data_IF_011420046393
#
_entry.id   IF_011420046393
#
_cell.length_a   1.000
_cell.length_b   1.000
_cell.length_c   1.000
_cell.angle_alpha   90.00
_cell.angle_beta   90.00
_cell.angle_gamma   90.00
#
_symmetry.space_group_name_H-M   'P 1'
#
loop_
_entity.id
_entity.type
_entity.pdbx_description
1 polymer ?
#
# COMPACT_ATOMS: atom_id res chain seq x y z
N UNK A 1 -18.54 -16.91 -7.85
CA UNK A 1 -19.28 -16.05 -7.97
C UNK A 1 -18.23 -15.03 -7.45
N UNK A 2 -17.75 -13.50 -8.51
CA UNK A 2 -17.19 -12.55 -7.88
C UNK A 2 -18.29 -11.26 -7.19
N UNK A 3 -18.00 -11.13 -5.84
CA UNK A 3 -18.46 -10.11 -4.90
C UNK A 3 -18.83 -8.97 -5.89
N UNK A 4 -19.87 -8.39 -5.90
CA UNK A 4 -20.27 -6.82 -6.67
C UNK A 4 -19.33 -6.29 -5.66
N UNK A 5 -18.73 -5.72 -6.56
CA UNK A 5 -17.54 -4.12 -5.79
C UNK A 5 -18.27 -3.08 -5.65
N UNK A 6 -18.89 -2.76 -4.17
CA UNK A 6 -19.11 -1.67 -3.65
C UNK A 6 -18.40 -0.31 -3.37
N UNK A 7 -18.99 0.60 -4.29
CA UNK A 7 -18.40 1.82 -3.77
C UNK A 7 -18.59 2.19 -2.16
N UNK A 8 -16.89 3.14 -1.78
CA UNK A 8 -16.89 2.90 -0.64
C UNK A 8 -16.32 1.96 0.52
N UNK A 9 -16.61 0.46 -0.66
CA UNK A 9 -16.16 -0.93 0.52
C UNK A 9 -15.01 -1.02 0.05
N UNK A 10 -14.16 -2.08 0.82
CA UNK A 10 -12.65 -2.86 0.60
C UNK A 10 -13.46 -3.92 0.10
N UNK A 11 -12.70 -3.98 -1.60
CA UNK A 11 -12.06 -5.27 -2.23
C UNK A 11 -11.93 -6.43 -1.66
N UNK A 12 -11.46 -7.82 -1.85
CA UNK A 12 -11.23 -8.72 -1.41
C UNK A 12 -9.45 -8.46 -1.55
N UNK A 13 -8.79 -9.37 -0.75
CA UNK A 13 -7.40 -9.35 -0.34
C UNK A 13 -7.04 -9.85 -2.10
N UNK A 14 -6.03 -9.28 -2.46
CA UNK A 14 -5.46 -9.68 -3.70
C UNK A 14 -3.88 -9.90 -3.84
N UNK A 15 -2.95 -10.91 -4.04
CA UNK A 15 -1.57 -10.79 -4.18
C UNK A 15 -0.91 -9.76 -5.45
N UNK A 16 -0.04 -9.11 -4.92
CA UNK A 16 0.35 -8.50 -5.19
C UNK A 16 1.18 -8.60 -6.52
N UNK A 17 0.91 -7.75 -7.80
CA UNK A 17 1.41 -7.87 -8.95
C UNK A 17 2.85 -6.76 -9.20
N UNK A 18 3.18 -6.47 -10.45
CA UNK A 18 4.27 -5.49 -10.95
C UNK A 18 3.51 -4.02 -10.42
N UNK A 19 2.34 -3.98 -11.29
CA UNK A 19 1.64 -2.49 -11.17
C UNK A 19 1.41 -2.03 -9.38
N UNK A 20 1.17 -2.71 -8.56
CA UNK A 20 0.84 -2.65 -7.05
C UNK A 20 2.41 -2.32 -6.91
N UNK A 21 3.64 -3.27 -6.93
CA UNK A 21 4.91 -3.34 -6.87
C UNK A 21 5.41 -2.04 -7.15
N UNK A 22 4.91 -1.19 -8.43
CA UNK A 22 5.47 0.06 -9.21
C UNK A 22 4.97 1.07 -8.74
N UNK A 23 3.74 0.92 -7.94
CA UNK A 23 3.22 1.88 -6.95
C UNK A 23 3.38 2.15 -5.90
N UNK A 24 3.65 1.15 -5.13
CA UNK A 24 4.93 1.42 -4.32
C UNK A 24 6.29 2.15 -4.33
N UNK A 25 6.94 1.38 -5.63
CA UNK A 25 8.57 1.97 -5.92
C UNK A 25 8.54 3.23 -6.04
N UNK A 26 7.57 3.63 -6.71
CA UNK A 26 7.03 5.32 -7.64
C UNK A 26 6.30 6.19 -6.64
N UNK A 27 6.27 5.82 -5.46
CA UNK A 27 6.41 6.63 -4.20
C UNK A 27 7.85 7.17 -3.58
N UNK A 28 8.29 8.07 -3.43
CA UNK A 28 9.59 8.71 -2.99
C UNK A 28 9.29 9.40 -1.33
N UNK A 29 8.11 10.07 -1.27
CA UNK A 29 7.60 10.55 -0.25
C UNK A 29 7.47 9.11 0.90
N UNK A 30 6.78 8.25 0.29
CA UNK A 30 6.42 7.02 1.46
C UNK A 30 7.58 6.22 1.40
N UNK A 31 8.39 6.21 1.05
CA UNK A 31 10.14 5.64 0.85
C UNK A 31 10.72 6.26 2.09
N UNK A 32 11.07 7.94 1.77
CA UNK A 32 11.61 8.70 2.58
C UNK A 32 10.63 8.24 4.05
N UNK A 33 9.45 8.19 4.14
CA UNK A 33 8.73 8.01 5.72
C UNK A 33 8.92 7.04 6.76
N UNK A 34 9.13 5.88 5.89
CA UNK A 34 9.70 4.36 6.20
C UNK A 34 11.04 4.23 6.27
N UNK A 35 11.99 5.01 5.84
CA UNK A 35 13.15 5.18 6.59
C UNK A 35 13.43 6.21 7.57
N UNK A 36 12.72 6.78 7.76
CA UNK A 36 12.31 8.03 9.08
C UNK A 36 12.08 6.67 10.38
N UNK A 37 10.98 6.11 9.64
CA UNK A 37 10.22 5.52 10.95
C UNK A 37 11.51 4.26 11.30
N UNK A 38 11.89 3.71 10.33
CA UNK A 38 12.69 2.47 10.44
C UNK A 38 14.32 2.87 10.70
N UNK A 39 14.79 3.94 11.21
CA UNK A 39 16.34 4.57 11.72
C UNK A 39 16.93 4.26 9.99
N UNK A 40 16.40 4.51 9.27
CA UNK A 40 16.98 4.68 7.56
C UNK A 40 17.83 3.26 7.39
N UNK A 41 17.10 2.24 7.77
CA UNK A 41 17.67 0.69 7.48
C UNK A 41 16.65 0.40 6.45
N UNK A 42 15.61 0.62 5.63
CA UNK A 42 15.08 0.49 4.52
C UNK A 42 15.62 1.00 3.46
N UNK A 43 16.34 0.15 2.66
CA UNK A 43 16.79 0.11 1.18
C UNK A 43 15.85 0.06 -0.07
N UNK A 44 14.80 -1.38 0.53
CA UNK A 44 14.00 -1.52 -0.43
C UNK A 44 12.79 -2.40 0.61
N UNK A 45 11.38 -2.18 -0.08
CA UNK A 45 10.24 -3.24 -0.02
C UNK A 45 10.07 -3.72 -0.93
N UNK A 46 9.38 -4.72 -0.57
CA UNK A 46 8.11 -6.13 -1.27
C UNK A 46 7.04 -6.17 -1.32
N UNK A 47 6.04 -5.37 -2.01
CA UNK A 47 4.32 -5.64 -1.85
C UNK A 47 4.17 -7.04 -1.98
N UNK A 48 3.54 -7.56 -1.11
CA UNK A 48 2.88 -9.05 -0.64
C UNK A 48 1.46 -9.30 -1.27
N UNK A 49 0.92 -8.41 -0.66
CA UNK A 49 -0.40 -8.75 -0.75
C UNK A 49 -1.48 -6.76 -1.19
N UNK A 50 -2.82 -6.68 -1.57
CA UNK A 50 -3.52 -5.41 -1.05
C UNK A 50 -4.52 -5.43 -0.91
N UNK A 51 -5.42 -4.71 -0.72
CA UNK A 51 -7.18 -4.47 -0.84
C UNK A 51 -7.10 -3.13 -1.55
N UNK A 52 -8.15 -2.84 -2.13
CA UNK A 52 -8.85 -1.83 -3.23
C UNK A 52 -10.13 -1.04 -2.36
N UNK A 53 -9.82 0.11 -2.81
CA UNK A 53 -11.47 0.83 -2.47
C UNK A 53 -11.60 1.78 -3.45
N UNK A 54 -13.13 1.61 -4.20
CA UNK A 54 -12.91 2.87 -5.08
C UNK A 54 -13.93 3.80 -4.51
N UNK A 55 -13.46 5.05 -4.96
CA UNK A 55 -13.52 6.12 -4.21
C UNK A 55 -13.94 7.59 -5.92
N UNK A 56 -13.52 8.63 -5.13
CA UNK A 56 -13.76 9.36 -5.92
C UNK A 56 -11.87 9.17 -6.27
N UNK A 57 -11.78 8.32 -6.84
CA UNK A 57 -10.27 7.41 -6.81
C UNK A 57 -10.23 6.04 -6.62
N UNK A 58 -8.90 5.75 -5.97
CA UNK A 58 -8.88 4.43 -5.76
C UNK A 58 -7.76 4.24 -4.39
N UNK A 59 -8.28 4.22 -3.29
CA UNK A 59 -7.85 3.55 -1.70
C UNK A 59 -7.46 2.37 -2.41
N UNK A 60 -5.92 1.99 -1.56
CA UNK A 60 -5.12 1.16 -1.42
C UNK A 60 -4.70 0.72 -0.16
N UNK A 61 -4.89 0.05 0.42
CA UNK A 61 -3.55 -0.74 1.34
C UNK A 61 -2.83 -1.57 0.98
N UNK A 62 -1.44 -1.73 0.99
CA UNK A 62 -0.57 -2.58 0.56
C UNK A 62 0.21 -3.39 2.02
N UNK A 63 0.36 -4.20 2.04
CA UNK A 63 1.11 -4.92 2.65
C UNK A 63 2.55 -5.36 2.07
N UNK A 64 3.51 -4.23 2.75
CA UNK A 64 4.31 -4.61 2.13
C UNK A 64 5.65 -5.02 3.18
N UNK A 65 6.41 -5.72 2.57
CA UNK A 65 8.03 -6.44 3.72
C UNK A 65 9.40 -5.86 3.09
N UNK A 66 9.77 -5.27 4.29
CA UNK A 66 11.01 -4.63 4.57
C UNK A 66 12.23 -5.71 4.30
N UNK A 67 13.73 -5.09 3.76
CA UNK A 67 14.51 -5.94 3.38
C UNK A 67 14.98 -6.87 4.72
N UNK A 68 14.46 -6.27 6.15
CA UNK A 68 14.80 -6.86 7.55
C UNK A 68 13.61 -7.70 7.70
N UNK A 69 12.79 -8.02 7.40
CA UNK A 69 11.69 -9.01 7.14
C UNK A 69 10.26 -8.58 8.36
N UNK A 70 10.60 -7.12 8.27
CA UNK A 70 9.43 -6.49 9.11
C UNK A 70 8.44 -6.21 7.84
N UNK A 71 7.10 -6.22 8.58
CA UNK A 71 5.62 -5.85 7.82
C UNK A 71 5.13 -4.47 8.02
N UNK A 72 5.03 -3.46 7.06
CA UNK A 72 4.25 -2.48 6.89
C UNK A 72 3.00 -2.38 5.93
N UNK A 73 1.87 -1.94 6.52
CA UNK A 73 0.52 -1.78 5.61
C UNK A 73 0.56 0.25 5.16
N UNK A 74 0.80 -0.01 4.12
CA UNK A 74 0.55 1.19 3.44
C UNK A 74 -0.83 1.87 2.87
N UNK A 75 -1.02 2.47 3.48
CA UNK A 75 -2.80 3.60 2.57
C UNK A 75 -2.56 4.81 1.77
N UNK A 76 -2.27 4.17 0.25
CA UNK A 76 -1.99 5.15 -0.62
C UNK A 76 -2.91 5.74 -1.23
N UNK A 77 -3.59 6.35 -1.39
CA UNK A 77 -4.27 7.13 -2.64
C UNK A 77 -3.58 7.31 -3.88
N UNK A 78 -4.98 7.19 -4.94
CA UNK A 78 -4.63 7.21 -6.41
C UNK A 78 -6.09 7.85 -6.87
N UNK A 79 -5.51 9.54 -6.67
CA UNK A 79 -6.68 10.41 -7.67
C UNK A 79 -6.92 9.64 -8.92
N UNK A 80 -8.05 10.05 -9.41
CA UNK A 80 -8.70 10.27 -10.76
C UNK A 80 -7.71 10.54 -11.43
N UNK A 81 -7.66 10.28 -12.92
CA UNK A 81 -6.80 10.61 -14.36
C UNK A 81 -6.95 12.02 -14.17
N UNK A 82 -5.62 12.69 -14.48
CA UNK A 82 -5.92 14.33 -14.54
C UNK A 82 -6.07 15.26 -12.87
N UNK A 83 -6.32 14.53 -12.17
CA UNK A 83 -7.10 15.13 -10.76
C UNK A 83 -5.64 15.04 -9.93
N UNK A 84 -4.55 14.86 -9.86
CA UNK A 84 -3.09 14.93 -9.00
C UNK A 84 -2.26 14.06 -9.06
N UNK A 85 -1.16 13.37 -8.10
CA UNK A 85 -0.61 12.45 -7.87
C UNK A 85 -0.87 11.28 -6.58
N UNK A 86 0.30 10.38 -6.89
CA UNK A 86 -0.22 9.36 -5.53
C UNK A 86 -0.39 9.92 -4.62
N UNK A 87 -0.63 9.54 -3.39
CA UNK A 87 -0.51 9.97 -2.02
C UNK A 87 -0.46 9.23 -1.28
N UNK A 88 0.70 8.97 -0.12
CA UNK A 88 0.98 8.26 0.77
C UNK A 88 -0.36 8.88 1.91
N UNK A 89 -1.48 8.00 2.40
CA UNK A 89 -2.11 8.60 3.65
C UNK A 89 -2.09 8.30 4.76
N UNK A 90 -1.06 7.02 4.86
CA UNK A 90 -1.06 6.56 6.08
C UNK A 90 -0.02 5.48 6.13
N UNK A 91 0.51 4.99 7.06
CA UNK A 91 1.15 3.86 7.20
C UNK A 91 1.00 3.34 8.45
N UNK A 92 1.66 1.71 9.00
CA UNK A 92 1.61 0.84 10.09
C UNK A 92 2.55 0.13 9.90
N UNK A 93 4.07 0.26 10.52
CA UNK A 93 4.88 -1.15 11.07
C UNK A 93 4.02 -1.54 11.51
N UNK A 94 4.10 -3.29 11.68
CA UNK A 94 3.27 -4.42 12.33
C UNK A 94 4.63 -4.94 12.38
N UNK A 95 4.62 -5.39 13.75
CA UNK A 95 4.66 -6.78 14.59
C UNK A 95 3.53 -7.46 15.04
N UNK A 96 3.57 -8.85 14.86
CA UNK A 96 4.28 -9.75 13.36
C UNK A 96 3.53 -9.78 12.45
N UNK A 97 3.32 -10.53 11.56
CA UNK A 97 2.79 -10.55 10.57
C UNK A 97 1.24 -9.99 10.33
N UNK A 98 0.19 -8.85 9.45
CA UNK A 98 -1.04 -8.47 10.22
C UNK A 98 -2.01 -9.47 9.74
N UNK A 99 -2.47 -10.43 10.55
CA UNK A 99 -3.08 -11.72 9.48
C UNK A 99 -4.68 -10.53 8.93
N UNK A 100 -4.59 -9.64 9.03
CA UNK A 100 -6.01 -8.69 8.77
C UNK A 100 -5.13 -7.06 8.40
N UNK A 101 -5.91 -6.65 7.26
CA UNK A 101 -5.95 -5.19 6.64
C UNK A 101 -6.53 -4.21 7.42
#
# INVERSE_FOLDING_TARGET
>A
MSKPQIYGGWGPEQRSDADIQALVDNNPQMISLLRAAMNDQVLQVTSLTYRSQVVAGINYVVKVRTQNNEHVLLRIFQPLPGQGQLELVKFKVTEPIPTEF
#
